data_IF_572130339273
#
_entry.id   IF_572130339273
#
_cell.length_a   1.000
_cell.length_b   1.000
_cell.length_c   1.000
_cell.angle_alpha   90.00
_cell.angle_beta   90.00
_cell.angle_gamma   90.00
#
_symmetry.space_group_name_H-M   'P 1'
#
loop_
_entity.id
_entity.type
_entity.pdbx_description
1 polymer ?
#
# COMPACT_ATOMS: atom_id res chain seq x y z
N UNK A 1 30.10 32.68 -45.49
CA UNK A 1 30.34 31.60 -44.96
C UNK A 1 28.83 31.33 -45.98
N UNK A 2 29.02 29.92 -46.82
CA UNK A 2 28.93 29.30 -48.14
C UNK A 2 26.92 28.75 -47.40
N UNK A 3 25.88 29.42 -48.72
CA UNK A 3 24.24 28.84 -49.09
C UNK A 3 24.11 27.79 -48.22
N UNK A 4 25.31 26.74 -48.48
CA UNK A 4 25.44 25.31 -48.21
C UNK A 4 24.51 24.89 -47.04
N UNK A 5 26.15 25.94 -46.12
CA UNK A 5 26.18 25.60 -44.91
C UNK A 5 24.87 26.29 -44.41
N UNK A 6 23.77 27.01 -44.73
CA UNK A 6 22.82 27.54 -43.98
C UNK A 6 22.20 26.30 -44.60
N UNK A 7 21.49 25.34 -46.04
CA UNK A 7 20.90 24.58 -46.13
C UNK A 7 21.15 23.33 -45.76
N UNK A 8 22.19 23.02 -44.93
CA UNK A 8 22.81 21.71 -43.86
C UNK A 8 22.05 21.92 -42.63
N UNK A 9 22.05 22.85 -42.09
CA UNK A 9 21.59 23.33 -41.05
C UNK A 9 20.01 23.39 -40.97
N UNK A 10 19.60 24.16 -41.91
CA UNK A 10 18.01 24.16 -42.07
C UNK A 10 17.41 22.72 -42.09
N UNK A 11 18.17 21.73 -42.80
CA UNK A 11 18.13 20.19 -43.16
C UNK A 11 18.18 19.52 -41.66
N UNK A 12 18.74 19.93 -41.07
CA UNK A 12 19.19 19.40 -39.61
C UNK A 12 18.13 19.81 -38.80
N UNK A 13 17.68 21.16 -38.45
CA UNK A 13 16.78 21.41 -37.74
C UNK A 13 15.15 20.91 -38.31
N UNK A 14 15.04 20.80 -39.23
CA UNK A 14 13.68 20.19 -39.76
C UNK A 14 13.66 18.72 -39.11
N UNK A 15 15.03 17.80 -39.93
CA UNK A 15 15.30 16.44 -39.22
C UNK A 15 15.08 16.19 -38.12
N UNK A 16 15.24 16.74 -37.20
CA UNK A 16 15.25 17.37 -35.37
C UNK A 16 13.65 17.16 -35.11
N UNK A 17 12.93 17.92 -35.69
CA UNK A 17 11.80 18.47 -35.23
C UNK A 17 10.55 17.10 -36.41
N UNK A 18 11.50 16.65 -36.91
CA UNK A 18 10.31 15.38 -37.74
C UNK A 18 10.75 13.69 -36.65
N UNK A 19 11.88 13.99 -36.17
CA UNK A 19 11.85 12.92 -34.97
C UNK A 19 11.11 13.20 -33.19
N UNK A 20 10.94 14.43 -33.16
CA UNK A 20 10.15 14.61 -31.44
C UNK A 20 8.99 14.39 -31.87
N UNK A 21 8.17 14.92 -33.20
CA UNK A 21 6.79 14.67 -33.74
C UNK A 21 6.35 13.10 -34.17
N UNK A 22 7.53 12.26 -34.49
CA UNK A 22 7.40 10.99 -34.72
C UNK A 22 7.54 10.30 -33.48
N UNK A 23 8.09 10.58 -32.19
CA UNK A 23 8.00 10.33 -30.82
C UNK A 23 6.48 10.25 -30.33
N UNK A 24 6.16 11.72 -30.55
CA UNK A 24 4.90 11.84 -29.99
C UNK A 24 3.80 11.54 -30.58
N UNK A 25 3.77 11.29 -31.81
CA UNK A 25 2.95 10.27 -32.59
C UNK A 25 2.64 8.82 -32.13
N UNK A 26 3.92 8.21 -32.06
CA UNK A 26 3.77 6.81 -31.63
C UNK A 26 3.67 6.88 -30.07
N UNK A 27 3.67 8.12 -29.14
CA UNK A 27 2.91 7.73 -27.85
C UNK A 27 1.49 8.04 -27.91
N UNK A 28 1.08 8.93 -28.82
CA UNK A 28 -0.22 9.24 -28.64
C UNK A 28 -1.25 8.05 -29.00
N UNK A 29 -0.71 7.01 -30.30
CA UNK A 29 -0.99 5.90 -30.38
C UNK A 29 -1.10 5.23 -30.03
N UNK A 30 -0.04 4.84 -28.94
CA UNK A 30 -0.43 4.19 -27.42
C UNK A 30 -1.37 4.44 -26.93
N UNK A 31 -1.66 5.99 -26.20
CA UNK A 31 -2.26 6.30 -25.41
C UNK A 31 -3.85 5.88 -25.85
N UNK A 32 -4.21 6.11 -27.20
CA UNK A 32 -5.48 6.07 -28.18
C UNK A 32 -5.28 4.54 -27.98
N UNK A 33 -4.92 3.62 -28.25
CA UNK A 33 -5.22 2.24 -27.96
C UNK A 33 -5.56 2.25 -26.61
N UNK A 34 -4.99 2.06 -25.68
CA UNK A 34 -5.13 2.07 -24.12
C UNK A 34 -6.65 2.45 -24.13
N UNK A 35 -7.34 3.96 -24.63
CA UNK A 35 -8.54 4.11 -24.50
C UNK A 35 -9.43 3.06 -25.12
N UNK A 36 -9.17 3.03 -26.58
CA UNK A 36 -10.34 1.71 -27.76
C UNK A 36 -10.21 0.58 -26.62
N UNK A 37 -9.10 0.38 -25.66
CA UNK A 37 -9.35 -1.17 -25.17
C UNK A 37 -9.95 -1.22 -23.63
N UNK A 38 -9.73 0.67 -23.08
CA UNK A 38 -10.40 0.41 -21.98
C UNK A 38 -12.29 0.77 -22.48
N UNK A 39 -12.53 1.62 -23.29
CA UNK A 39 -13.84 2.09 -24.23
C UNK A 39 -14.28 0.10 -24.30
N UNK A 40 -13.92 -0.53 -24.89
CA UNK A 40 -14.69 -1.93 -25.69
C UNK A 40 -14.86 -2.70 -23.66
N UNK A 41 -14.07 -2.43 -23.30
CA UNK A 41 -14.00 -3.26 -21.87
C UNK A 41 -15.31 -2.38 -21.16
N UNK A 42 -15.32 -1.41 -21.09
CA UNK A 42 -16.57 -0.87 -20.40
C UNK A 42 -17.99 -1.47 -21.57
N UNK A 43 -17.68 -1.30 -22.92
CA UNK A 43 -18.97 -1.67 -23.44
C UNK A 43 -19.58 -3.46 -23.28
N UNK A 44 -18.65 -4.26 -22.91
CA UNK A 44 -19.02 -5.64 -22.32
C UNK A 44 -19.73 -5.45 -21.30
N UNK A 45 -18.54 -4.92 -19.68
CA UNK A 45 -19.89 -4.09 -19.11
C UNK A 45 -20.75 -3.81 -19.22
N UNK A 46 -21.53 -3.27 -20.01
CA UNK A 46 -22.86 -2.73 -20.19
C UNK A 46 -23.69 -3.65 -21.03
N UNK A 47 -23.45 -4.35 -21.93
CA UNK A 47 -24.01 -5.67 -22.77
C UNK A 47 -23.58 -6.97 -22.15
N UNK A 48 -23.40 -7.03 -20.58
CA UNK A 48 -23.15 -8.70 -20.40
C UNK A 48 -22.47 -9.34 -21.18
N UNK A 49 -21.78 -9.00 -22.19
CA UNK A 49 -21.05 -10.11 -22.59
C UNK A 49 -19.40 -10.83 -22.19
N UNK A 50 -19.00 -11.76 -22.71
CA UNK A 50 -17.83 -12.34 -21.84
C UNK A 50 -16.36 -11.51 -22.94
N UNK A 51 -15.79 -10.71 -21.79
CA UNK A 51 -14.45 -10.39 -21.55
C UNK A 51 -13.24 -11.29 -22.97
N UNK A 52 -13.34 -12.63 -22.69
CA UNK A 52 -12.89 -13.43 -23.51
C UNK A 52 -13.22 -12.93 -25.58
N UNK A 53 -14.07 -13.48 -25.39
CA UNK A 53 -14.36 -12.07 -27.16
C UNK A 53 -14.12 -11.20 -27.40
N UNK A 54 -13.24 -10.14 -26.84
CA UNK A 54 -12.71 -9.33 -26.84
C UNK A 54 -11.26 -9.17 -27.54
N UNK A 55 -10.91 -10.15 -27.54
CA UNK A 55 -9.60 -10.46 -28.32
C UNK A 55 -8.41 -10.07 -27.13
N UNK A 56 -8.67 -9.50 -25.95
CA UNK A 56 -7.94 -9.11 -24.37
C UNK A 56 -7.08 -10.98 -24.18
N UNK A 57 -6.25 -11.29 -24.63
CA UNK A 57 -5.66 -12.13 -24.65
C UNK A 57 -4.05 -11.33 -24.08
N UNK A 58 -4.56 -10.80 -22.10
CA UNK A 58 -3.19 -10.88 -21.61
C UNK A 58 -2.07 -11.95 -22.39
N UNK A 59 -0.69 -11.05 -22.42
CA UNK A 59 0.65 -12.12 -22.40
C UNK A 59 0.64 -12.90 -21.61
N UNK A 60 -0.03 -14.20 -21.96
CA UNK A 60 0.17 -15.24 -20.38
C UNK A 60 1.63 -15.27 -20.21
N UNK A 61 2.16 -14.98 -18.85
CA UNK A 61 3.74 -14.55 -18.33
C UNK A 61 3.30 -16.36 -17.92
N UNK A 62 3.83 -17.12 -18.50
CA UNK A 62 4.27 -18.84 -17.84
C UNK A 62 3.24 -19.53 -18.38
N UNK A 63 3.37 -20.39 -18.98
CA UNK A 63 2.81 -21.37 -19.01
C UNK A 63 3.45 -22.52 -17.99
N UNK A 64 2.15 -23.16 -17.07
CA UNK A 64 2.74 -24.07 -16.26
C UNK A 64 1.29 -25.24 -16.76
N UNK A 65 1.64 -26.03 -17.06
CA UNK A 65 1.21 -27.06 -17.76
C UNK A 65 0.59 -28.30 -16.43
N UNK A 66 -0.67 -28.12 -16.20
CA UNK A 66 -1.46 -29.80 -15.41
C UNK A 66 -3.04 -29.61 -15.98
N UNK A 67 -3.44 -30.77 -16.50
CA UNK A 67 -4.55 -31.15 -16.58
C UNK A 67 -5.45 -31.81 -15.41
N UNK A 68 -5.69 -31.51 -14.85
CA UNK A 68 -6.77 -32.12 -14.14
C UNK A 68 -8.29 -31.62 -13.52
N UNK A 69 -9.43 -31.99 -13.89
CA UNK A 69 -10.87 -31.86 -13.79
C UNK A 69 -11.42 -31.20 -11.93
N UNK A 70 -11.75 -30.13 -12.11
CA UNK A 70 -12.38 -29.72 -11.09
C UNK A 70 -13.48 -27.70 -10.91
N UNK A 71 -14.92 -28.51 -11.66
CA UNK A 71 -15.37 -28.12 -10.45
C UNK A 71 -15.89 -28.25 -9.61
N UNK A 72 -16.24 -27.38 -8.66
CA UNK A 72 -17.77 -27.39 -8.36
C UNK A 72 -17.53 -25.55 -7.99
N UNK A 73 -18.96 -25.01 -8.15
CA UNK A 73 -19.92 -24.52 -7.93
C UNK A 73 -19.75 -23.67 -6.21
N UNK A 74 -20.41 -22.49 -6.97
CA UNK A 74 -20.96 -21.52 -6.24
C UNK A 74 -20.78 -21.57 -4.65
N UNK A 75 -19.47 -20.82 -3.99
CA UNK A 75 -19.60 -19.70 -2.97
C UNK A 75 -19.40 -18.39 -3.75
N UNK A 76 -20.36 -17.02 -2.91
CA UNK A 76 -21.14 -16.98 -2.13
C UNK A 76 -20.96 -15.82 -1.39
N UNK A 77 -21.37 -15.14 -1.48
CA UNK A 77 -21.10 -13.84 -0.30
C UNK A 77 -19.85 -13.32 -0.45
N UNK A 78 -19.81 -12.03 -1.51
CA UNK A 78 -18.94 -10.90 -1.12
C UNK A 78 -18.98 -10.22 -0.51
N UNK A 79 -18.29 -10.71 1.17
CA UNK A 79 -17.93 -9.83 1.73
C UNK A 79 -17.55 -7.89 1.67
N UNK A 80 -17.28 -7.48 2.82
CA UNK A 80 -16.59 -6.30 1.97
C UNK A 80 -15.19 -6.27 2.07
N UNK A 81 -15.36 -5.79 0.43
CA UNK A 81 -13.34 -6.05 -0.35
C UNK A 81 -12.84 -4.63 0.68
N UNK A 82 -11.62 -5.64 1.62
CA UNK A 82 -10.70 -4.85 1.94
C UNK A 82 -10.29 -3.80 1.57
N UNK A 83 -9.74 -2.88 2.36
CA UNK A 83 -9.00 -1.44 1.02
C UNK A 83 -8.22 -2.03 0.45
N UNK A 84 -8.38 -1.71 -0.97
CA UNK A 84 -7.56 -1.57 -2.23
C UNK A 84 -6.10 -0.58 -2.04
N UNK A 85 -5.31 -1.15 -2.45
CA UNK A 85 -3.53 -1.40 -1.79
C UNK A 85 -3.88 0.70 -2.79
N UNK A 86 -4.31 0.69 -3.69
CA UNK A 86 -4.29 2.09 -4.53
C UNK A 86 -5.39 2.63 -4.08
N UNK A 87 -5.78 2.55 -3.25
CA UNK A 87 -7.22 3.48 -2.90
C UNK A 87 -6.86 4.68 -1.98
N UNK A 88 -6.78 6.00 -1.68
CA UNK A 88 -6.95 6.88 -0.77
C UNK A 88 -7.00 6.00 1.08
N UNK A 89 -8.05 5.37 1.22
CA UNK A 89 -8.35 4.68 2.74
C UNK A 89 -6.98 3.53 2.49
N UNK A 90 -7.02 3.27 1.63
CA UNK A 90 -6.10 2.00 1.74
C UNK A 90 -4.54 2.68 1.88
N UNK A 91 -3.98 3.15 1.25
CA UNK A 91 -2.45 4.53 1.55
C UNK A 91 -2.53 4.65 2.75
N UNK A 92 -3.69 5.42 3.04
CA UNK A 92 -4.17 6.30 4.35
C UNK A 92 -3.35 5.04 5.37
N UNK A 93 -4.14 4.04 5.62
CA UNK A 93 -4.46 2.70 6.37
C UNK A 93 -2.94 2.58 6.44
N UNK A 94 -2.58 2.10 5.11
CA UNK A 94 -1.25 1.42 5.44
C UNK A 94 0.34 2.32 5.83
N UNK A 95 -0.05 3.99 5.84
CA UNK A 95 0.66 4.67 6.25
C UNK A 95 0.45 5.07 7.72
N UNK A 96 -0.45 4.34 8.34
CA UNK A 96 -0.98 4.63 9.66
C UNK A 96 0.49 2.96 10.48
N UNK A 97 -0.44 1.78 9.55
CA UNK A 97 0.36 0.56 10.01
C UNK A 97 2.10 0.48 10.06
N UNK A 98 2.49 1.60 9.04
CA UNK A 98 4.24 1.26 9.31
C UNK A 98 4.59 2.66 9.59
N UNK A 99 3.54 3.84 10.59
CA UNK A 99 4.25 4.69 11.90
C UNK A 99 4.56 4.59 12.67
N UNK A 100 4.39 3.34 13.42
CA UNK A 100 5.06 2.58 14.70
C UNK A 100 4.46 2.94 15.61
N UNK A 101 4.72 2.98 16.79
CA UNK A 101 4.53 3.54 18.06
C UNK A 101 4.10 5.11 18.16
N UNK A 102 4.60 6.22 17.58
CA UNK A 102 4.75 7.46 17.68
C UNK A 102 3.59 7.77 17.02
N UNK A 103 3.32 6.61 15.71
CA UNK A 103 1.86 7.45 14.57
C UNK A 103 2.63 8.72 13.84
N UNK A 104 1.33 8.79 13.27
CA UNK A 104 1.77 10.28 12.14
C UNK A 104 0.99 11.81 12.52
N UNK A 105 1.38 12.76 12.76
CA UNK A 105 0.31 13.61 12.66
C UNK A 105 -0.35 14.40 11.62
N UNK A 106 -1.17 14.66 11.53
CA UNK A 106 -2.18 15.17 10.48
C UNK A 106 -1.57 15.81 9.18
N UNK A 107 -0.19 16.77 9.39
CA UNK A 107 0.54 17.62 8.57
C UNK A 107 1.45 16.78 7.90
N UNK A 108 2.02 15.57 8.60
CA UNK A 108 2.78 14.82 7.77
C UNK A 108 1.87 13.43 6.89
N UNK A 109 1.07 13.27 7.20
CA UNK A 109 -0.27 12.64 6.55
C UNK A 109 -0.41 13.33 5.24
N UNK A 110 -1.11 14.53 5.46
CA UNK A 110 -0.96 15.27 4.22
C UNK A 110 0.04 15.64 3.16
N UNK A 111 1.42 15.29 3.79
CA UNK A 111 2.43 15.28 3.10
C UNK A 111 2.82 14.03 2.35
N UNK A 112 2.37 13.06 2.75
CA UNK A 112 2.68 11.94 2.31
C UNK A 112 1.09 11.46 1.35
N UNK A 113 0.04 11.81 1.29
CA UNK A 113 -0.83 11.90 0.36
C UNK A 113 -1.42 13.06 -0.42
N UNK A 114 -0.36 13.75 -0.53
CA UNK A 114 -0.62 15.29 -1.85
C UNK A 114 -1.69 15.17 -2.60
N UNK A 115 -2.13 13.49 -3.07
CA UNK A 115 -2.81 13.71 -4.29
C UNK A 115 -4.57 13.65 -3.70
N UNK A 116 -4.53 13.43 -2.18
CA UNK A 116 -6.05 13.50 -1.73
C UNK A 116 -6.32 14.97 -0.92
N UNK A 117 -8.05 15.02 -1.33
CA UNK A 117 -7.88 16.49 -0.56
C UNK A 117 -8.23 16.60 1.02
N UNK A 118 -7.20 17.50 1.69
CA UNK A 118 -7.54 17.28 3.28
C UNK A 118 -8.77 17.28 3.97
N UNK A 119 -9.94 17.50 3.07
CA UNK A 119 -11.11 17.07 3.63
C UNK A 119 -11.56 15.85 3.56
N UNK A 120 -11.35 14.56 2.80
CA UNK A 120 -11.08 13.69 2.32
C UNK A 120 -10.50 12.85 3.35
N UNK A 121 -9.23 13.19 3.86
CA UNK A 121 -7.93 12.87 4.58
C UNK A 121 -8.73 12.83 5.47
N UNK A 122 -9.69 13.87 6.16
CA UNK A 122 -10.29 13.69 7.45
C UNK A 122 -11.04 13.00 7.61
N UNK A 123 -11.65 13.01 6.86
CA UNK A 123 -13.25 12.32 6.63
C UNK A 123 -13.12 10.55 6.94
N UNK A 124 -11.53 10.19 5.81
CA UNK A 124 -11.33 8.79 6.72
C UNK A 124 -10.50 8.66 7.48
N UNK A 125 -9.91 9.59 8.41
CA UNK A 125 -9.04 9.81 9.52
C UNK A 125 -10.07 9.31 10.84
N UNK A 126 -11.38 10.36 10.59
CA UNK A 126 -12.53 9.95 11.43
C UNK A 126 -13.38 8.94 11.49
N UNK A 127 -13.44 8.22 10.25
CA UNK A 127 -14.13 6.83 10.07
C UNK A 127 -13.36 5.78 10.57
N UNK A 128 -11.92 5.81 10.56
CA UNK A 128 -11.30 4.94 10.91
C UNK A 128 -11.29 4.99 12.50
N UNK A 129 -10.66 5.98 13.54
CA UNK A 129 -10.96 5.95 14.46
C UNK A 129 -12.33 5.58 15.00
N UNK A 130 -13.49 5.72 14.61
CA UNK A 130 -14.44 5.42 14.83
C UNK A 130 -14.81 3.79 14.72
N UNK A 131 -14.25 3.24 13.00
CA UNK A 131 -14.32 2.05 12.99
C UNK A 131 -13.14 1.29 14.14
N UNK A 132 -12.32 1.86 14.61
CA UNK A 132 -11.58 0.81 15.49
C UNK A 132 -10.62 0.44 14.67
N UNK A 133 -9.94 0.55 13.60
CA UNK A 133 -8.83 0.55 12.16
C UNK A 133 -7.64 1.66 12.85
N UNK A 134 -7.95 2.63 13.71
CA UNK A 134 -6.75 3.73 13.87
C UNK A 134 -7.38 4.26 15.37
N UNK A 135 -6.05 4.77 16.18
CA UNK A 135 -5.64 5.30 17.45
C UNK A 135 -5.84 6.78 17.49
N UNK A 136 -6.28 8.06 17.76
CA UNK A 136 -6.10 8.90 18.24
C UNK A 136 -5.66 9.10 18.94
N UNK A 137 -3.76 9.67 19.59
CA UNK A 137 -3.44 9.74 20.53
C UNK A 137 -2.89 11.27 20.10
N UNK A 138 -4.28 11.86 20.84
CA UNK A 138 -4.33 13.51 21.03
C UNK A 138 -4.12 14.34 19.72
N UNK A 139 -2.47 14.24 19.23
CA UNK A 139 -2.91 15.35 17.24
C UNK A 139 -2.17 13.79 16.26
N UNK A 140 -1.92 12.65 17.06
CA UNK A 140 -1.06 11.82 16.34
C UNK A 140 -2.13 10.64 15.69
N UNK A 141 -2.10 9.60 14.73
CA UNK A 141 -2.58 8.56 14.58
C UNK A 141 -2.05 7.04 14.37
N UNK A 142 -1.83 6.37 15.38
CA UNK A 142 -1.06 5.06 15.07
C UNK A 142 -2.30 3.73 14.87
N UNK A 143 -1.72 2.91 14.82
CA UNK A 143 -2.76 2.08 14.43
C UNK A 143 -3.32 1.27 15.73
N UNK A 144 -3.87 0.52 16.09
CA UNK A 144 -4.41 -0.42 17.06
C UNK A 144 -3.54 -1.26 17.43
N UNK A 145 -2.47 -0.97 18.73
CA UNK A 145 -1.77 -2.33 19.11
C UNK A 145 -3.12 -3.66 19.29
N UNK A 146 -2.70 -4.70 19.00
CA UNK A 146 -2.99 -5.88 18.83
C UNK A 146 -2.43 -7.01 19.62
N UNK A 147 -2.43 -7.84 20.29
CA UNK A 147 -1.77 -8.73 20.99
C UNK A 147 -0.49 -9.33 20.06
N UNK A 148 -0.74 -9.06 18.57
CA UNK A 148 0.27 -9.93 17.95
C UNK A 148 1.50 -9.11 17.59
N UNK A 149 1.68 -7.76 18.03
CA UNK A 149 2.41 -6.92 17.84
C UNK A 149 3.28 -7.07 19.02
N UNK A 150 3.15 -7.66 20.03
CA UNK A 150 4.34 -7.90 21.36
C UNK A 150 5.51 -8.68 20.82
N UNK A 151 5.54 -9.01 19.53
CA UNK A 151 6.29 -10.84 19.08
C UNK A 151 7.87 -10.03 18.51
N UNK A 152 7.32 -8.88 17.78
CA UNK A 152 8.49 -8.15 17.46
C UNK A 152 9.61 -7.85 18.02
N UNK A 153 9.59 -7.83 19.72
CA UNK A 153 10.68 -7.68 20.31
C UNK A 153 11.62 -8.69 20.54
N UNK A 154 12.86 -9.28 19.66
CA UNK A 154 13.96 -10.20 20.17
C UNK A 154 14.38 -9.25 21.80
N UNK A 155 14.01 -10.67 22.71
CA UNK A 155 14.69 -10.16 23.92
C UNK A 155 15.35 -11.89 24.23
N UNK A 156 16.33 -11.86 24.21
CA UNK A 156 17.40 -12.76 25.07
C UNK A 156 18.97 -12.13 24.63
N UNK A 157 19.71 -11.88 26.06
CA UNK A 157 19.92 -12.71 27.08
C UNK A 157 20.50 -13.58 27.19
N UNK A 158 21.76 -13.98 28.40
CA UNK A 158 22.58 -14.76 28.45
C UNK A 158 23.88 -14.19 27.74
N UNK A 159 25.09 -14.80 28.36
CA UNK A 159 25.71 -14.87 29.34
C UNK A 159 25.59 -13.80 30.42
N UNK A 160 26.09 -14.28 31.61
CA UNK A 160 27.18 -14.60 32.39
C UNK A 160 26.61 -14.60 34.39
N UNK A 161 27.69 -14.99 34.64
CA UNK A 161 27.70 -15.44 36.60
C UNK A 161 29.06 -14.76 37.00
N UNK A 162 28.88 -14.41 38.32
CA UNK A 162 29.45 -15.00 39.50
C UNK A 162 29.14 -14.96 40.70
N UNK A 163 29.22 -16.03 41.28
CA UNK A 163 28.39 -16.47 42.88
C UNK A 163 29.18 -16.09 44.06
N UNK A 164 28.29 -16.15 44.71
CA UNK A 164 29.33 -16.41 46.54
C UNK A 164 29.31 -15.76 47.86
N UNK A 165 28.38 -16.18 48.90
CA UNK A 165 28.81 -15.36 50.07
C UNK A 165 28.20 -14.33 50.56
N UNK A 166 27.55 -14.82 51.31
CA UNK A 166 27.00 -15.68 52.68
C UNK A 166 25.99 -15.47 53.07
N UNK A 167 24.89 -16.52 53.78
CA UNK A 167 23.99 -16.63 54.66
C UNK A 167 24.08 -16.64 55.81
N UNK A 168 23.85 -15.65 56.80
CA UNK A 168 24.31 -16.00 57.93
C UNK A 168 22.53 -15.11 58.52
N UNK A 169 21.97 -15.24 59.64
CA UNK A 169 21.81 -16.24 60.76
C UNK A 169 21.07 -16.30 61.91
N UNK A 170 20.94 -14.91 62.00
CA UNK A 170 19.68 -14.86 63.42
C UNK A 170 17.98 -14.15 63.34
N UNK A 171 17.24 -14.62 64.26
CA UNK A 171 16.70 -15.35 64.95
C UNK A 171 15.47 -14.83 65.22
N UNK A 172 14.48 -14.96 65.99
CA UNK A 172 13.00 -14.85 66.62
C UNK A 172 13.30 -13.21 67.11
N UNK A 173 12.29 -12.56 66.64
CA UNK A 173 11.33 -12.61 67.83
C UNK A 173 9.51 -11.57 67.43
N UNK A 174 8.60 -12.81 68.20
CA UNK A 174 7.40 -12.26 68.30
C UNK A 174 6.73 -11.72 67.87
N UNK A 175 5.23 -12.05 67.12
CA UNK A 175 4.01 -11.47 67.84
C UNK A 175 3.04 -11.05 67.02
N UNK A 176 2.14 -11.15 66.24
CA UNK A 176 0.76 -10.85 65.89
C UNK A 176 -0.62 -10.28 66.98
N UNK A 177 -2.39 -10.14 66.50
CA UNK A 177 -2.35 -9.99 65.63
C UNK A 177 -3.34 -8.82 66.11
N UNK A 178 -3.70 -7.80 65.26
CA UNK A 178 -5.25 -7.26 64.96
C UNK A 178 -6.27 -6.42 66.31
N UNK A 179 -6.81 -5.26 65.94
CA UNK A 179 -7.84 -4.83 65.94
C UNK A 179 -8.48 -3.71 65.14
N UNK A 180 -9.47 -3.64 64.47
CA UNK A 180 -11.20 -3.16 64.87
C UNK A 180 -11.49 -1.90 64.72
#
# INVERSE_FOLDING_TARGET
MSGNDALMKALADVSERRAALEVEYERIGAELAKLRLAENALRAIIEDTPIEELGLSLPSSGAASGPDRGEPRASGRRGPRGPRANSTKGRLKALIDGAGPQGLSQPQILRALPDAAPATINAYLSAMVTAGEALQAGNFYTKVRTRDDEVESPNEADDEIDDENAFDGEADENGPPGKA
#
